data_IF_796198742450
#
_entry.id   IF_796198742450
#
_cell.length_a   1.000
_cell.length_b   1.000
_cell.length_c   1.000
_cell.angle_alpha   90.00
_cell.angle_beta   90.00
_cell.angle_gamma   90.00
#
_symmetry.space_group_name_H-M   'P 1'
#
loop_
_entity.id
_entity.type
_entity.pdbx_description
1 polymer ?
#
# COMPACT_ATOMS: atom_id res chain seq x y z
N UNK A 1 -54.14 71.58 -16.47
CA UNK A 1 -53.91 71.05 -15.68
C UNK A 1 -53.42 68.75 -16.23
N UNK A 2 -52.27 68.40 -16.44
CA UNK A 2 -51.65 68.02 -17.20
C UNK A 2 -51.66 66.30 -16.55
N UNK A 3 -52.21 65.46 -16.78
CA UNK A 3 -51.64 63.93 -16.48
C UNK A 3 -50.62 63.06 -17.17
N UNK A 4 -49.82 62.31 -16.77
CA UNK A 4 -48.45 61.79 -17.46
C UNK A 4 -49.12 60.58 -17.77
N UNK A 5 -48.72 60.05 -18.92
CA UNK A 5 -48.68 58.43 -19.62
C UNK A 5 -47.64 58.20 -18.73
N UNK A 6 -48.51 57.05 -18.00
CA UNK A 6 -47.12 55.73 -17.53
C UNK A 6 -46.85 55.17 -18.44
N UNK A 7 -45.70 54.91 -19.15
CA UNK A 7 -45.25 53.73 -20.28
C UNK A 7 -44.54 52.70 -19.19
N UNK A 8 -44.81 51.48 -19.16
CA UNK A 8 -45.06 50.48 -18.76
C UNK A 8 -43.75 49.84 -19.91
N UNK A 9 -42.75 50.14 -19.14
CA UNK A 9 -41.60 49.31 -19.96
C UNK A 9 -41.33 47.84 -19.46
N UNK A 10 -42.46 46.39 -20.17
CA UNK A 10 -42.07 45.03 -19.45
C UNK A 10 -40.53 44.99 -20.00
N UNK A 11 -40.07 45.13 -19.10
CA UNK A 11 -38.63 44.08 -18.84
C UNK A 11 -38.88 42.37 -18.98
N UNK A 12 -38.72 42.20 -20.08
CA UNK A 12 -39.02 40.78 -20.81
C UNK A 12 -37.35 40.52 -19.71
N UNK A 13 -37.53 39.72 -18.31
CA UNK A 13 -36.28 39.15 -18.45
C UNK A 13 -36.08 37.75 -19.03
N UNK A 14 -35.51 37.82 -20.13
CA UNK A 14 -34.66 36.79 -21.14
C UNK A 14 -33.52 36.00 -20.01
N UNK A 15 -34.10 35.07 -19.08
CA UNK A 15 -33.56 33.83 -18.54
C UNK A 15 -32.88 33.43 -19.90
N UNK A 16 -31.48 33.35 -20.09
CA UNK A 16 -30.31 32.91 -20.87
C UNK A 16 -30.07 31.54 -19.49
N UNK A 17 -30.67 30.87 -20.18
CA UNK A 17 -30.14 29.33 -19.93
C UNK A 17 -29.08 28.88 -20.81
N UNK A 18 -28.23 28.89 -20.00
CA UNK A 18 -26.66 28.30 -20.18
C UNK A 18 -26.93 27.15 -21.47
N UNK A 19 -26.16 27.38 -22.63
CA UNK A 19 -25.96 26.35 -23.83
C UNK A 19 -25.03 25.74 -23.34
N UNK A 20 -25.10 23.99 -22.97
CA UNK A 20 -23.78 23.50 -23.20
C UNK A 20 -23.59 23.38 -24.50
N UNK A 21 -21.63 23.48 -24.37
CA UNK A 21 -20.86 23.72 -25.53
C UNK A 21 -20.31 22.44 -25.04
N UNK A 22 -20.82 21.06 -25.93
CA UNK A 22 -19.80 20.24 -26.33
C UNK A 22 -18.56 20.52 -27.11
N UNK A 23 -17.56 20.07 -27.00
CA UNK A 23 -16.48 19.70 -27.64
C UNK A 23 -15.91 18.08 -27.72
N UNK A 24 -15.82 18.18 -29.02
CA UNK A 24 -15.20 16.76 -29.52
C UNK A 24 -13.73 17.07 -30.46
N UNK A 25 -12.96 16.43 -29.83
CA UNK A 25 -11.81 16.11 -30.63
C UNK A 25 -11.77 14.49 -31.51
N UNK A 26 -10.91 14.78 -32.03
CA UNK A 26 -11.12 12.99 -32.90
C UNK A 26 -9.47 12.99 -33.53
N UNK A 27 -9.14 11.47 -33.45
CA UNK A 27 -8.31 10.79 -33.95
C UNK A 27 -7.91 10.84 -35.17
N UNK A 28 -6.74 11.02 -35.83
CA UNK A 28 -6.54 11.42 -37.21
C UNK A 28 -7.09 10.15 -38.00
N UNK A 29 -7.38 9.09 -37.32
CA UNK A 29 -8.21 7.98 -38.37
C UNK A 29 -9.88 8.06 -38.44
N UNK A 30 -10.29 9.59 -37.46
CA UNK A 30 -11.73 10.18 -37.42
C UNK A 30 -12.44 9.82 -36.26
N UNK A 31 -12.26 8.72 -35.33
CA UNK A 31 -12.38 8.37 -34.47
C UNK A 31 -12.77 9.60 -33.40
N UNK A 32 -13.70 9.38 -32.71
CA UNK A 32 -13.84 10.53 -31.39
C UNK A 32 -12.71 9.84 -30.40
N UNK A 33 -11.64 11.15 -29.82
CA UNK A 33 -11.21 10.68 -29.06
C UNK A 33 -11.45 11.04 -27.46
N UNK A 34 -12.03 12.57 -27.35
CA UNK A 34 -12.54 13.15 -26.52
C UNK A 34 -13.84 13.68 -26.51
N UNK A 35 -14.55 13.63 -25.96
CA UNK A 35 -16.25 14.80 -25.70
C UNK A 35 -15.93 15.26 -24.17
N UNK A 36 -16.36 16.45 -23.99
CA UNK A 36 -17.05 17.46 -23.07
C UNK A 36 -17.83 18.37 -22.60
N UNK A 37 -18.78 18.37 -22.19
CA UNK A 37 -19.67 19.54 -22.07
C UNK A 37 -19.01 20.68 -21.30
N UNK A 38 -19.32 21.78 -21.21
CA UNK A 38 -19.45 23.02 -20.78
C UNK A 38 -20.24 24.19 -20.65
N UNK A 39 -19.89 24.64 -19.49
CA UNK A 39 -21.07 25.68 -19.30
C UNK A 39 -20.30 26.69 -18.59
N UNK A 40 -20.47 28.04 -19.30
CA UNK A 40 -19.53 29.42 -19.15
C UNK A 40 -18.28 28.95 -18.89
N UNK A 41 -17.56 28.35 -20.00
CA UNK A 41 -16.28 28.03 -20.27
C UNK A 41 -15.77 26.97 -19.62
N UNK A 42 -16.41 26.24 -17.96
CA UNK A 42 -16.23 26.05 -17.29
C UNK A 42 -16.73 24.29 -17.66
N UNK A 43 -15.78 23.16 -17.57
CA UNK A 43 -16.50 21.78 -17.66
C UNK A 43 -17.69 21.18 -16.42
N UNK A 44 -19.05 20.94 -17.27
CA UNK A 44 -20.16 20.36 -16.32
C UNK A 44 -20.96 19.42 -17.09
N UNK A 45 -20.95 18.45 -16.10
CA UNK A 45 -21.67 17.11 -17.16
C UNK A 45 -20.46 16.20 -17.23
N UNK A 46 -21.20 15.38 -18.23
CA UNK A 46 -20.08 14.34 -18.61
C UNK A 46 -18.85 14.61 -19.27
N UNK A 47 -17.27 13.91 -19.09
CA UNK A 47 -16.54 14.08 -19.58
C UNK A 47 -16.38 12.35 -20.63
N UNK A 48 -15.84 12.22 -21.39
CA UNK A 48 -15.44 10.89 -22.41
C UNK A 48 -14.50 10.66 -22.96
N UNK A 49 -13.25 9.74 -22.64
CA UNK A 49 -12.19 9.84 -23.46
C UNK A 49 -12.18 8.47 -24.31
N UNK A 50 -11.84 8.04 -25.21
CA UNK A 50 -11.79 6.88 -25.82
C UNK A 50 -10.33 6.54 -26.56
N UNK A 51 -10.06 5.16 -26.50
CA UNK A 51 -9.22 4.61 -27.45
C UNK A 51 -9.37 4.90 -29.34
N UNK A 52 -8.36 4.72 -29.60
CA UNK A 52 -7.84 4.98 -31.36
C UNK A 52 -9.08 4.00 -31.74
N UNK A 53 -9.66 2.82 -31.63
CA UNK A 53 -10.43 2.14 -32.18
C UNK A 53 -12.05 2.69 -32.02
N UNK A 54 -11.99 3.50 -30.98
CA UNK A 54 -13.18 4.06 -30.54
C UNK A 54 -13.80 3.64 -29.20
N UNK A 55 -13.71 2.54 -28.72
CA UNK A 55 -13.25 2.19 -27.30
C UNK A 55 -13.74 3.06 -26.31
N UNK A 56 -14.58 3.01 -25.41
CA UNK A 56 -14.66 4.19 -24.05
C UNK A 56 -13.55 3.46 -23.66
N UNK A 57 -12.37 4.72 -22.75
CA UNK A 57 -11.88 4.69 -22.20
C UNK A 57 -11.80 4.87 -20.54
N UNK A 58 -12.37 6.31 -21.34
CA UNK A 58 -12.76 6.84 -19.41
C UNK A 58 -13.67 7.55 -19.50
N UNK A 59 -14.82 7.78 -18.59
CA UNK A 59 -16.55 8.69 -18.46
C UNK A 59 -15.87 8.77 -16.87
N UNK A 60 -16.00 9.94 -16.88
CA UNK A 60 -16.30 11.04 -15.89
C UNK A 60 -17.40 12.20 -15.57
N UNK A 61 -17.76 12.66 -14.30
CA UNK A 61 -18.77 13.61 -14.53
C UNK A 61 -18.36 14.96 -14.03
N UNK A 62 -18.09 16.30 -14.17
CA UNK A 62 -17.36 17.07 -14.00
C UNK A 62 -18.63 18.49 -13.05
N UNK A 63 -18.36 18.86 -12.27
CA UNK A 63 -19.48 20.20 -11.82
C UNK A 63 -17.78 21.36 -11.68
N UNK A 64 -18.17 22.61 -11.82
CA UNK A 64 -17.75 23.86 -11.98
C UNK A 64 -16.14 23.34 -12.31
N UNK A 65 -15.90 22.42 -13.13
CA UNK A 65 -14.27 22.12 -13.43
C UNK A 65 -13.71 21.07 -12.74
N UNK A 66 -14.33 20.60 -11.37
CA UNK A 66 -14.14 19.39 -10.59
C UNK A 66 -14.27 18.34 -10.90
N UNK A 67 -14.30 17.00 -10.83
CA UNK A 67 -14.65 15.99 -11.22
C UNK A 67 -15.46 15.39 -9.73
N UNK A 68 -16.73 15.09 -10.50
CA UNK A 68 -17.67 14.94 -9.26
C UNK A 68 -18.27 13.06 -9.44
N UNK A 69 -18.62 12.52 -8.52
CA UNK A 69 -19.09 11.15 -8.68
C UNK A 69 -18.50 10.26 -9.28
N UNK A 70 -18.67 9.10 -9.68
CA UNK A 70 -17.65 7.90 -10.11
C UNK A 70 -17.69 7.66 -11.28
N UNK A 71 -16.30 8.36 -11.41
CA UNK A 71 -14.98 7.75 -12.88
C UNK A 71 -15.13 6.63 -13.23
N UNK A 72 -15.13 5.92 -14.18
CA UNK A 72 -15.14 4.54 -14.73
C UNK A 72 -14.18 4.43 -16.01
N UNK A 73 -12.92 3.90 -15.59
CA UNK A 73 -11.90 3.49 -16.32
C UNK A 73 -11.60 1.92 -16.96
N UNK A 74 -11.79 2.00 -18.45
CA UNK A 74 -12.41 0.84 -19.11
C UNK A 74 -10.67 0.27 -20.16
N UNK A 75 -10.22 -1.27 -19.60
CA UNK A 75 -9.43 -1.53 -20.95
C UNK A 75 -9.60 -1.59 -22.20
N UNK A 76 -8.87 -1.61 -23.05
CA UNK A 76 -8.92 -1.44 -24.66
C UNK A 76 -9.73 -2.42 -25.23
N UNK A 77 -10.07 -3.81 -24.24
CA UNK A 77 -11.06 -4.72 -24.38
C UNK A 77 -12.31 -4.31 -24.03
N UNK A 78 -12.68 -3.41 -23.37
CA UNK A 78 -13.69 -2.64 -23.53
C UNK A 78 -14.41 -3.06 -21.91
N UNK A 79 -13.54 -3.97 -21.52
CA UNK A 79 -13.94 -4.64 -19.77
C UNK A 79 -13.41 -2.85 -18.68
N UNK A 80 -14.16 -3.14 -17.88
CA UNK A 80 -14.26 -1.98 -16.89
C UNK A 80 -12.78 -2.60 -16.21
N UNK A 81 -11.89 -1.69 -15.81
CA UNK A 81 -10.67 -1.46 -15.30
C UNK A 81 -10.94 -0.69 -13.96
N UNK A 82 -11.57 0.46 -14.03
CA UNK A 82 -11.76 0.94 -12.31
C UNK A 82 -12.73 1.55 -11.98
N UNK A 83 -13.14 1.90 -11.40
CA UNK A 83 -14.33 2.39 -10.40
C UNK A 83 -13.38 3.53 -9.58
N UNK A 84 -13.40 4.95 -9.59
CA UNK A 84 -12.40 6.04 -8.71
C UNK A 84 -13.74 6.99 -8.28
N UNK A 85 -14.45 6.62 -6.87
CA UNK A 85 -15.15 8.09 -6.80
C UNK A 85 -14.38 8.75 -6.31
N UNK A 86 -15.01 10.74 -7.24
CA UNK A 86 -14.71 12.00 -7.17
C UNK A 86 -15.71 12.52 -6.48
N UNK A 87 -14.78 13.23 -5.28
CA UNK A 87 -15.45 14.40 -4.48
C UNK A 87 -14.62 15.84 -4.86
N UNK A 88 -15.61 17.00 -4.82
CA UNK A 88 -14.76 18.15 -5.92
C UNK A 88 -13.12 17.82 -5.99
N UNK A 89 -13.28 16.79 -7.20
CA UNK A 89 -11.79 16.55 -7.73
C UNK A 89 -10.88 15.75 -6.79
N UNK A 90 -11.43 15.53 -5.86
CA UNK A 90 -10.40 14.13 -4.92
C UNK A 90 -11.10 12.95 -5.18
N UNK A 91 -10.34 11.71 -4.89
CA UNK A 91 -10.75 10.18 -5.19
C UNK A 91 -11.27 10.26 -3.25
N UNK A 92 -12.25 9.94 -3.14
CA UNK A 92 -12.71 10.12 -1.65
C UNK A 92 -14.12 8.66 -1.46
N UNK A 93 -13.56 7.99 -0.80
CA UNK A 93 -14.14 6.60 -0.95
C UNK A 93 -13.63 5.23 -1.06
N UNK A 94 -14.18 4.03 -1.42
CA UNK A 94 -14.03 2.84 -2.28
C UNK A 94 -12.94 3.27 -3.67
N UNK A 95 -12.04 2.88 -3.96
CA UNK A 95 -11.53 2.79 -5.27
C UNK A 95 -11.21 1.15 -5.33
N UNK A 96 -12.12 0.82 -6.85
CA UNK A 96 -12.46 -0.97 -7.05
C UNK A 96 -11.56 -1.00 -8.25
N UNK A 97 -10.79 -1.85 -8.36
CA UNK A 97 -9.97 -2.04 -9.64
C UNK A 97 -10.29 -3.65 -9.89
N UNK A 98 -10.66 -3.95 -11.21
CA UNK A 98 -10.72 -5.04 -12.27
C UNK A 98 -9.43 -6.06 -12.68
N UNK A 99 -9.64 -7.26 -12.46
CA UNK A 99 -8.71 -7.78 -13.64
C UNK A 99 -9.35 -7.92 -14.85
N UNK A 100 -8.71 -7.98 -16.06
CA UNK A 100 -9.26 -7.94 -17.40
C UNK A 100 -10.24 -9.00 -17.70
N UNK A 101 -10.59 -9.70 -16.99
CA UNK A 101 -11.79 -10.66 -17.13
C UNK A 101 -13.47 -10.37 -16.14
N UNK A 102 -12.82 -9.09 -16.00
CA UNK A 102 -14.53 -8.12 -14.92
C UNK A 102 -14.32 -8.74 -13.84
N UNK A 103 -13.43 -9.44 -13.45
CA UNK A 103 -14.15 -9.81 -11.62
C UNK A 103 -13.03 -8.68 -10.99
N UNK A 104 -13.42 -8.41 -9.69
CA UNK A 104 -12.08 -7.56 -8.53
C UNK A 104 -11.01 -7.95 -8.56
N UNK A 105 -10.01 -7.16 -8.52
CA UNK A 105 -8.64 -7.21 -8.38
C UNK A 105 -8.25 -6.88 -7.34
N UNK A 106 -8.36 -5.35 -7.15
CA UNK A 106 -8.11 -4.82 -5.62
C UNK A 106 -9.71 -4.25 -5.38
N UNK A 107 -9.94 -3.63 -3.78
CA UNK A 107 -10.60 -2.84 -3.14
C UNK A 107 -9.81 -1.76 -2.15
N UNK A 108 -10.06 -0.85 -2.05
CA UNK A 108 -9.29 0.00 -1.35
C UNK A 108 -10.29 1.32 -0.80
N UNK A 109 -10.10 1.81 0.63
CA UNK A 109 -10.36 3.16 0.93
C UNK A 109 -9.29 4.35 0.45
N UNK A 110 -9.76 5.19 0.18
CA UNK A 110 -8.79 6.96 -0.49
C UNK A 110 -9.57 7.65 0.45
N UNK A 111 -8.77 8.61 0.79
CA UNK A 111 -9.13 10.23 1.36
C UNK A 111 -8.45 10.87 0.36
N UNK A 112 -9.15 12.48 0.12
CA UNK A 112 -8.35 12.96 -0.94
C UNK A 112 -6.95 12.79 -1.87
N UNK A 113 -7.29 11.43 -2.09
CA UNK A 113 -6.35 11.22 -3.36
C UNK A 113 -5.39 10.19 -2.42
N UNK A 114 -5.25 9.53 -1.42
CA UNK A 114 -4.78 8.93 -0.57
C UNK A 114 -5.16 7.48 -0.11
N UNK A 115 -4.56 6.49 -0.16
CA UNK A 115 -4.94 5.62 0.45
C UNK A 115 -4.58 5.54 1.89
N UNK A 116 -6.01 5.05 2.54
CA UNK A 116 -6.13 5.28 4.04
C UNK A 116 -5.60 4.24 5.17
N UNK A 117 -6.21 2.89 4.15
CA UNK A 117 -5.95 1.49 4.95
C UNK A 117 -5.40 0.14 3.83
N UNK A 118 -4.69 -0.82 4.69
CA UNK A 118 -4.76 -1.91 3.64
C UNK A 118 -5.95 -2.60 3.01
N UNK A 119 -5.98 -2.66 1.86
CA UNK A 119 -7.11 -2.72 0.95
C UNK A 119 -7.29 -4.40 0.92
N UNK A 120 -8.43 -4.46 0.01
CA UNK A 120 -8.49 -6.46 -0.87
C UNK A 120 -7.48 -6.65 -1.86
N UNK A 121 -7.39 -7.70 -1.75
CA UNK A 121 -6.68 -8.15 -3.22
C UNK A 121 -7.43 -9.58 -3.53
N UNK A 122 -7.60 -9.97 -4.78
CA UNK A 122 -8.10 -10.94 -5.32
C UNK A 122 -7.51 -11.40 -6.57
N UNK A 123 -7.31 -12.81 -6.39
CA UNK A 123 -7.00 -13.40 -7.98
C UNK A 123 -7.61 -13.64 -8.88
N UNK A 124 -7.12 -13.79 -10.37
CA UNK A 124 -7.91 -13.64 -11.72
C UNK A 124 -9.37 -14.83 -11.52
N UNK A 125 -9.45 -15.84 -10.71
CA UNK A 125 -10.60 -16.72 -10.08
C UNK A 125 -11.37 -15.89 -9.27
N UNK A 126 -11.18 -14.77 -8.65
CA UNK A 126 -11.96 -14.13 -7.82
C UNK A 126 -11.35 -14.82 -6.60
N UNK A 127 -11.13 -15.55 -6.41
CA UNK A 127 -10.23 -16.07 -4.59
C UNK A 127 -9.43 -14.72 -3.86
N UNK A 128 -9.55 -14.62 -2.98
CA UNK A 128 -8.73 -14.12 -1.97
C UNK A 128 -7.51 -14.23 -2.30
N UNK A 129 -6.56 -13.06 -2.87
CA UNK A 129 -5.10 -13.20 -2.97
C UNK A 129 -4.45 -13.63 -1.51
N UNK A 130 -3.70 -14.63 -1.52
CA UNK A 130 -2.76 -14.94 -0.42
C UNK A 130 -1.19 -14.32 -0.35
N UNK A 131 -0.86 -13.77 -0.87
CA UNK A 131 0.57 -12.36 -1.12
C UNK A 131 0.24 -11.68 -1.99
N UNK A 132 1.47 -10.30 -1.96
CA UNK A 132 0.98 -9.32 -2.66
C UNK A 132 1.97 -8.42 -2.33
N UNK A 133 2.56 -7.41 -2.53
CA UNK A 133 3.04 -6.42 -2.28
C UNK A 133 1.86 -4.82 -2.02
N UNK A 134 2.36 -4.21 -1.36
CA UNK A 134 1.56 -2.94 -0.82
C UNK A 134 2.68 -1.74 -0.90
N UNK A 135 1.53 -0.20 -1.22
CA UNK A 135 2.72 0.91 -0.96
C UNK A 135 2.22 1.42 0.60
N UNK A 136 2.97 1.68 1.24
CA UNK A 136 2.49 2.42 2.36
C UNK A 136 2.35 3.76 2.15
N UNK A 137 1.17 4.52 2.35
CA UNK A 137 1.33 5.86 2.26
C UNK A 137 1.80 6.48 3.20
N UNK A 138 2.37 6.29 4.28
CA UNK A 138 2.92 7.13 5.17
C UNK A 138 4.26 7.33 4.97
N UNK A 139 4.93 6.89 4.20
CA UNK A 139 6.57 6.62 3.69
C UNK A 139 6.68 6.58 1.88
N UNK A 140 5.80 5.65 1.40
CA UNK A 140 5.72 5.48 0.05
C UNK A 140 6.41 4.23 -0.09
N UNK A 141 7.08 3.30 0.61
CA UNK A 141 7.65 2.21 0.58
C UNK A 141 6.49 1.01 0.09
N UNK A 142 6.93 0.38 -0.54
CA UNK A 142 6.58 -0.77 -0.82
C UNK A 142 6.40 -2.07 0.24
N UNK A 143 5.67 -3.04 0.61
CA UNK A 143 5.86 -4.13 1.77
C UNK A 143 5.34 -4.93 0.69
N UNK A 144 6.19 -5.99 0.43
CA UNK A 144 5.36 -7.57 0.74
C UNK A 144 5.00 -8.07 1.70
N UNK A 145 3.57 -9.09 1.56
CA UNK A 145 2.64 -9.50 2.46
C UNK A 145 2.44 -11.05 2.22
N UNK A 146 2.21 -11.95 2.71
CA UNK A 146 2.08 -13.26 3.01
C UNK A 146 0.55 -13.71 4.50
N UNK A 147 -0.29 -14.78 3.76
CA UNK A 147 -1.21 -15.36 4.79
C UNK A 147 -0.63 -16.61 4.79
N UNK A 148 -0.38 -16.90 5.94
CA UNK A 148 0.30 -17.98 6.52
C UNK A 148 -0.77 -18.78 7.53
N UNK A 149 -1.44 -19.53 7.13
CA UNK A 149 -2.43 -20.45 7.92
C UNK A 149 -3.44 -19.01 8.23
N UNK A 150 -4.27 -18.69 8.66
CA UNK A 150 -5.48 -17.65 8.53
C UNK A 150 -4.72 -16.21 9.31
N UNK A 151 -3.52 -16.02 9.49
CA UNK A 151 -2.64 -14.71 9.72
C UNK A 151 -2.04 -13.80 8.92
N UNK A 152 -2.20 -12.52 8.08
CA UNK A 152 -1.27 -12.03 7.19
C UNK A 152 -0.26 -11.51 7.94
N UNK A 153 1.16 -11.37 7.36
CA UNK A 153 2.24 -10.83 7.61
C UNK A 153 2.65 -10.45 6.79
N UNK A 154 3.19 -9.32 7.05
CA UNK A 154 4.67 -8.55 6.18
C UNK A 154 5.44 -9.34 6.12
N UNK A 155 5.97 -9.39 4.64
CA UNK A 155 7.09 -11.12 3.91
C UNK A 155 8.22 -9.76 4.05
N UNK A 156 7.85 -8.73 4.46
CA UNK A 156 9.59 -8.14 4.72
C UNK A 156 9.72 -7.53 5.81
N UNK A 157 10.65 -7.27 6.57
CA UNK A 157 11.03 -6.64 7.54
C UNK A 157 10.67 -4.82 7.16
N UNK A 158 9.67 -4.53 8.66
CA UNK A 158 9.75 -3.12 7.87
C UNK A 158 10.59 -2.23 8.20
N UNK A 159 10.38 -0.79 7.27
CA UNK A 159 11.56 -0.16 6.42
C UNK A 159 11.09 1.67 6.51
N UNK A 160 10.05 1.32 7.71
CA UNK A 160 9.28 3.01 8.24
C UNK A 160 9.77 3.68 8.89
N UNK A 161 10.26 5.04 8.65
CA UNK A 161 11.05 5.82 9.79
C UNK A 161 10.44 6.81 10.64
N UNK A 162 9.94 5.75 12.21
CA UNK A 162 9.46 6.92 13.27
C UNK A 162 10.42 8.31 13.18
N UNK A 163 9.41 9.24 13.76
CA UNK A 163 9.47 10.27 14.20
C UNK A 163 10.80 10.52 15.25
N UNK A 164 11.15 9.39 15.74
CA UNK A 164 11.90 9.63 17.35
C UNK A 164 13.35 8.60 16.78
N UNK A 165 13.20 8.30 15.55
CA UNK A 165 14.40 7.32 15.31
C UNK A 165 14.35 5.88 15.23
N UNK A 166 14.38 5.22 14.01
CA UNK A 166 14.82 3.73 13.82
C UNK A 166 16.10 3.61 13.05
N UNK A 167 16.99 2.84 13.20
CA UNK A 167 18.58 2.79 12.72
C UNK A 167 18.54 2.18 11.41
N UNK A 168 19.35 3.08 10.70
CA UNK A 168 19.47 3.01 9.37
C UNK A 168 20.64 2.81 8.70
N UNK A 169 21.76 2.86 9.24
CA UNK A 169 23.28 2.40 8.71
C UNK A 169 23.16 1.61 7.55
N UNK A 170 22.15 0.85 7.14
CA UNK A 170 22.12 -0.61 6.30
C UNK A 170 20.62 -0.77 5.57
N UNK A 171 19.92 -0.09 6.00
CA UNK A 171 17.92 0.24 6.37
C UNK A 171 17.86 -0.36 4.81
N UNK A 172 18.35 0.08 3.54
CA UNK A 172 17.65 -0.44 2.66
C UNK A 172 18.08 -1.80 1.88
N UNK A 173 19.06 -2.39 2.52
CA UNK A 173 19.09 -3.94 2.37
C UNK A 173 19.03 -4.77 3.19
N UNK A 174 18.36 -4.04 4.77
CA UNK A 174 17.42 -5.15 6.10
C UNK A 174 16.22 -4.72 6.55
N UNK A 175 15.55 -3.48 5.99
CA UNK A 175 14.48 -2.61 6.85
C UNK A 175 15.66 -2.28 8.08
N UNK A 176 14.95 -1.88 8.42
CA UNK A 176 15.12 -0.63 9.92
C UNK A 176 15.14 -1.89 10.88
N UNK A 177 15.92 -1.03 12.38
CA UNK A 177 15.75 -1.55 13.52
C UNK A 177 15.15 -0.88 14.44
N UNK A 178 14.36 -1.11 15.34
CA UNK A 178 13.76 -0.11 15.65
C UNK A 178 14.38 -0.36 17.49
N UNK A 179 14.24 0.43 18.63
CA UNK A 179 14.04 -0.10 19.69
C UNK A 179 12.55 -0.19 20.02
N UNK A 180 11.65 -0.86 20.97
CA UNK A 180 10.69 -1.31 21.59
C UNK A 180 9.59 -0.40 21.61
N UNK A 181 10.16 0.69 21.98
CA UNK A 181 9.21 2.10 22.22
C UNK A 181 8.48 2.49 20.30
N UNK A 182 9.83 2.32 19.20
CA UNK A 182 9.23 2.86 17.91
C UNK A 182 8.75 1.78 17.56
N UNK A 183 9.15 0.58 17.12
CA UNK A 183 8.48 -0.47 17.27
C UNK A 183 7.18 -0.67 17.13
N UNK A 184 6.62 -0.50 18.42
CA UNK A 184 5.10 -0.32 18.82
C UNK A 184 4.81 0.67 17.91
N UNK A 185 5.17 2.01 16.96
CA UNK A 185 4.57 2.80 16.43
C UNK A 185 4.97 2.30 14.73
N UNK A 186 5.41 1.39 14.76
CA UNK A 186 5.99 1.61 12.89
C UNK A 186 4.73 0.76 11.99
N UNK A 187 3.90 -0.21 12.78
CA UNK A 187 2.75 -0.94 11.98
C UNK A 187 1.90 -0.02 11.31
N UNK A 188 2.11 -0.48 9.97
CA UNK A 188 0.41 0.07 9.33
C UNK A 188 -0.86 0.26 10.16
N UNK A 189 -1.46 1.42 10.16
CA UNK A 189 -2.96 1.44 10.19
C UNK A 189 -3.42 -0.10 9.43
N UNK A 190 -4.40 -1.02 10.48
CA UNK A 190 -5.30 -2.10 10.70
C UNK A 190 -3.78 -3.43 11.34
N UNK A 191 -2.74 -2.92 11.07
CA UNK A 191 -1.24 -3.79 11.58
C UNK A 191 -1.48 -3.38 13.07
N UNK A 192 -0.75 -4.91 13.74
CA UNK A 192 -0.45 -4.95 15.00
C UNK A 192 1.02 -5.57 15.00
N UNK A 193 2.02 -4.94 15.95
CA UNK A 193 3.43 -5.94 16.40
C UNK A 193 2.78 -7.04 16.61
N UNK A 194 2.99 -8.36 16.29
CA UNK A 194 3.00 -9.68 17.12
C UNK A 194 3.24 -10.12 18.11
N UNK A 195 1.96 -10.65 18.81
CA UNK A 195 2.52 -11.32 20.29
C UNK A 195 3.04 -12.24 19.98
N UNK A 196 3.92 -12.70 21.30
CA UNK A 196 4.38 -13.99 21.29
C UNK A 196 3.47 -15.14 21.13
N UNK A 197 1.93 -14.90 21.03
CA UNK A 197 1.44 -16.20 20.86
C UNK A 197 0.82 -16.38 19.19
N UNK A 198 1.19 -15.38 18.82
CA UNK A 198 0.89 -15.25 17.29
C UNK A 198 2.05 -15.99 16.56
N UNK A 199 3.44 -15.37 16.88
CA UNK A 199 4.59 -15.75 16.48
C UNK A 199 4.70 -17.24 17.09
N UNK A 200 4.07 -18.01 18.09
CA UNK A 200 4.12 -19.63 18.59
C UNK A 200 3.47 -19.62 17.37
N UNK A 201 1.85 -19.31 16.79
CA UNK A 201 0.95 -20.03 16.04
C UNK A 201 1.48 -20.06 14.25
N UNK A 202 2.34 -19.24 14.71
CA UNK A 202 3.40 -19.09 12.84
C UNK A 202 4.74 -20.44 12.54
N UNK A 203 4.93 -19.97 13.97
CA UNK A 203 6.36 -21.30 14.35
C UNK A 203 5.15 -22.64 13.98
N UNK A 204 4.12 -23.33 14.98
CA UNK A 204 3.75 -23.96 14.60
C UNK A 204 3.32 -24.89 12.89
N UNK A 205 2.76 -23.77 12.42
CA UNK A 205 2.66 -23.95 10.83
C UNK A 205 4.06 -24.41 10.28
N UNK A 206 5.01 -23.77 10.79
CA UNK A 206 6.07 -24.24 10.11
C UNK A 206 6.80 -25.47 10.52
N UNK A 207 6.29 -26.13 11.55
CA UNK A 207 6.61 -27.08 11.88
C UNK A 207 7.23 -27.73 12.81
N UNK A 208 8.33 -28.86 12.15
CA UNK A 208 9.71 -28.94 12.83
C UNK A 208 10.76 -28.10 13.23
N UNK A 209 10.97 -27.22 12.15
CA UNK A 209 12.12 -27.14 11.49
C UNK A 209 11.64 -25.47 11.07
N UNK A 210 11.43 -24.63 11.88
CA UNK A 210 10.54 -23.45 11.73
C UNK A 210 11.87 -22.76 10.61
N UNK A 211 13.13 -22.48 11.39
CA UNK A 211 14.27 -21.38 10.55
C UNK A 211 14.19 -22.08 9.01
N UNK A 212 13.96 -23.38 8.63
CA UNK A 212 14.28 -23.46 7.45
C UNK A 212 12.84 -22.83 6.61
N UNK A 213 11.58 -22.77 7.36
CA UNK A 213 10.50 -22.93 6.56
C UNK A 213 10.25 -20.66 6.35
N UNK A 214 10.82 -20.54 7.45
CA UNK A 214 10.72 -19.14 7.17
C UNK A 214 11.93 -17.93 7.22
N UNK A 215 12.79 -18.84 7.41
CA UNK A 215 13.98 -17.69 6.71
C UNK A 215 14.17 -17.43 4.93
N UNK A 216 14.14 -16.61 4.79
CA UNK A 216 14.78 -15.91 3.79
C UNK A 216 15.89 -16.80 2.74
N UNK A 217 16.07 -17.19 2.03
CA UNK A 217 16.75 -17.99 0.85
C UNK A 217 18.07 -17.16 0.80
N UNK A 218 18.19 -15.67 1.50
CA UNK A 218 19.15 -15.01 0.73
C UNK A 218 18.91 -14.24 2.06
N UNK A 219 20.27 -13.39 1.91
CA UNK A 219 20.94 -12.39 3.41
C UNK A 219 20.75 -13.17 4.48
N UNK A 220 21.71 -14.20 4.34
CA UNK A 220 22.24 -15.07 5.41
C UNK A 220 23.49 -14.98 5.19
N UNK A 221 24.40 -15.03 6.36
CA UNK A 221 25.84 -15.45 5.78
C UNK A 221 26.19 -16.74 5.76
N UNK A 222 27.87 -17.48 4.89
CA UNK A 222 27.40 -19.00 4.72
C UNK A 222 27.78 -19.62 6.19
N UNK A 223 27.30 -20.67 6.54
CA UNK A 223 26.71 -21.85 7.38
C UNK A 223 28.26 -21.95 8.07
N UNK A 224 29.60 -21.68 7.17
CA UNK A 224 30.88 -21.89 7.85
C UNK A 224 31.71 -21.61 6.55
N UNK A 225 32.45 -20.58 6.93
CA UNK A 225 33.54 -19.34 6.64
C UNK A 225 33.74 -20.34 4.77
N UNK A 226 33.95 -20.98 4.92
CA UNK A 226 34.25 -21.93 3.24
C UNK A 226 33.08 -22.45 2.67
N UNK A 227 32.06 -22.40 3.20
CA UNK A 227 30.68 -22.96 2.70
C UNK A 227 30.12 -21.99 1.36
N UNK A 228 29.64 -23.01 0.45
CA UNK A 228 28.85 -21.95 -0.25
C UNK A 228 27.58 -22.17 -0.94
N UNK A 229 27.27 -22.29 0.99
CA UNK A 229 25.51 -22.48 1.59
C UNK A 229 25.58 -21.51 2.09
N UNK A 230 24.88 -20.14 1.93
CA UNK A 230 24.36 -19.01 2.99
C UNK A 230 23.01 -19.35 3.13
N UNK A 231 23.78 -19.31 5.07
CA UNK A 231 22.18 -20.12 5.63
C UNK A 231 21.51 -21.52 5.37
N UNK A 232 20.64 -22.02 5.89
CA UNK A 232 19.81 -23.01 5.76
C UNK A 232 18.47 -22.60 6.14
N UNK A 233 17.76 -21.48 5.36
CA UNK A 233 16.51 -20.88 4.96
C UNK A 233 16.17 -21.38 3.41
N UNK A 234 14.94 -22.13 3.82
CA UNK A 234 14.23 -22.03 2.12
C UNK A 234 12.70 -21.25 1.52
N UNK A 235 12.44 -20.83 3.27
CA UNK A 235 11.31 -19.50 2.88
C UNK A 235 9.72 -20.29 2.29
N UNK A 236 10.49 -21.82 2.74
CA UNK A 236 9.02 -22.86 2.10
C UNK A 236 7.86 -22.00 2.25
N UNK A 237 7.50 -20.94 3.32
CA UNK A 237 6.01 -20.09 3.81
C UNK A 237 6.14 -18.99 3.15
N UNK A 238 6.87 -18.00 2.18
CA UNK A 238 7.27 -16.87 1.78
C UNK A 238 7.06 -16.07 2.69
N UNK A 239 7.63 -16.27 4.26
CA UNK A 239 7.52 -15.12 5.24
C UNK A 239 8.94 -14.04 4.97
N UNK A 240 9.84 -14.48 4.35
CA UNK A 240 10.96 -14.14 3.80
C UNK A 240 11.96 -13.28 5.19
N UNK A 241 12.08 -14.24 6.27
CA UNK A 241 12.77 -13.54 7.46
C UNK A 241 14.30 -13.53 7.04
N UNK A 242 14.76 -12.14 6.50
CA UNK A 242 16.15 -11.89 6.06
C UNK A 242 16.81 -11.30 7.87
N UNK A 243 18.49 -11.54 7.61
CA UNK A 243 19.02 -11.50 8.38
C UNK A 243 19.80 -9.98 9.31
N UNK A 244 18.93 -9.13 9.34
CA UNK A 244 18.90 -8.43 9.99
C UNK A 244 19.89 -7.18 11.23
N UNK A 245 20.52 -8.51 11.77
CA UNK A 245 20.74 -8.41 12.82
C UNK A 245 20.21 -7.58 13.81
N UNK A 246 20.98 -6.90 14.89
CA UNK A 246 20.65 -6.24 16.15
C UNK A 246 21.39 -5.04 16.05
N UNK A 247 20.98 -4.40 17.02
CA UNK A 247 21.57 -2.91 17.53
C UNK A 247 21.89 -3.37 19.63
N UNK A 248 22.75 -3.70 19.85
CA UNK A 248 23.35 -3.81 21.00
C UNK A 248 23.73 -2.60 22.70
N UNK A 249 23.94 -1.96 21.65
CA UNK A 249 24.48 -0.60 21.89
C UNK A 249 23.35 0.36 23.66
N UNK A 250 23.64 1.00 24.18
CA UNK A 250 22.83 1.86 25.25
C UNK A 250 22.82 3.35 24.70
N UNK A 251 21.77 3.47 25.36
CA UNK A 251 21.33 5.09 24.86
C UNK A 251 22.01 6.09 24.50
N UNK A 252 23.66 6.03 24.90
CA UNK A 252 24.57 7.26 24.98
C UNK A 252 24.78 7.29 23.68
N UNK A 253 24.96 6.27 22.75
CA UNK A 253 24.86 5.90 21.62
C UNK A 253 24.15 6.93 20.52
N UNK A 254 24.81 8.17 19.61
CA UNK A 254 23.59 8.39 18.91
C UNK A 254 23.25 7.66 17.81
N UNK A 255 21.96 7.83 17.64
CA UNK A 255 20.97 6.83 16.51
C UNK A 255 21.72 6.90 15.52
N UNK A 256 22.39 7.79 14.23
CA UNK A 256 23.42 8.31 13.29
C UNK A 256 24.63 6.91 13.74
N UNK A 257 25.00 6.58 14.50
CA UNK A 257 26.57 6.33 14.86
C UNK A 257 25.98 4.65 15.67
N UNK A 258 24.76 4.48 15.48
CA UNK A 258 24.43 2.55 15.95
C UNK A 258 24.77 1.95 14.24
N UNK A 259 24.94 0.83 14.99
CA UNK A 259 25.26 0.21 13.49
C UNK A 259 24.31 -1.16 13.56
N UNK A 260 24.24 -2.20 12.57
CA UNK A 260 23.54 -3.53 13.05
C UNK A 260 24.74 -4.45 12.92
N UNK A 261 24.72 -5.12 14.01
CA UNK A 261 25.57 -6.11 14.93
C UNK A 261 25.01 -7.10 14.10
N UNK A 262 25.98 -8.25 13.91
CA UNK A 262 25.54 -9.54 13.39
C UNK A 262 24.26 -9.68 12.34
N UNK A 263 24.11 -9.06 11.78
CA UNK A 263 23.76 -8.61 10.30
C UNK A 263 24.39 -10.04 9.35
N UNK A 264 23.08 -10.75 8.63
CA UNK A 264 23.69 -11.94 8.18
C UNK A 264 23.72 -13.03 8.89
N UNK A 265 23.96 -12.97 10.67
CA UNK A 265 24.40 -13.89 11.21
C UNK A 265 22.59 -14.50 11.86
N UNK A 266 21.90 -13.58 12.44
CA UNK A 266 21.02 -13.35 13.18
C UNK A 266 19.53 -12.41 12.63
N UNK A 267 18.33 -13.50 12.60
CA UNK A 267 17.16 -12.44 12.46
C UNK A 267 16.70 -12.00 13.87
N UNK A 268 16.34 -10.98 14.23
CA UNK A 268 15.57 -10.47 15.70
C UNK A 268 14.33 -9.83 15.13
N UNK A 269 13.54 -10.48 15.92
CA UNK A 269 12.08 -9.39 15.78
C UNK A 269 11.61 -9.56 17.09
N UNK A 270 10.78 -8.29 17.07
CA UNK A 270 9.97 -8.14 18.38
C UNK A 270 8.62 -9.04 18.44
N UNK A 271 8.52 -8.90 19.66
CA UNK A 271 6.91 -9.40 19.94
C UNK A 271 6.84 -8.42 20.95
N UNK A 272 5.14 -8.22 21.39
CA UNK A 272 4.42 -6.68 22.13
C UNK A 272 4.63 -6.91 22.87
N UNK A 273 5.07 -8.07 23.50
CA UNK A 273 5.63 -7.85 24.78
C UNK A 273 6.56 -7.69 25.35
N UNK A 274 7.82 -7.22 24.52
CA UNK A 274 9.15 -7.07 24.56
C UNK A 274 9.95 -8.23 24.48
N UNK A 275 9.58 -9.16 24.58
CA UNK A 275 10.59 -10.59 24.22
C UNK A 275 11.12 -10.46 22.78
N UNK A 276 12.14 -11.17 22.22
CA UNK A 276 12.70 -11.11 20.64
C UNK A 276 12.77 -12.27 20.87
N UNK A 277 12.00 -12.77 19.39
CA UNK A 277 12.27 -13.72 18.65
C UNK A 277 13.86 -13.63 18.03
N UNK A 278 14.29 -15.00 18.06
CA UNK A 278 15.53 -14.99 17.18
C UNK A 278 15.65 -16.35 16.11
N UNK A 279 16.50 -15.86 14.99
CA UNK A 279 16.41 -16.72 13.90
C UNK A 279 18.20 -16.97 14.04
N UNK A 280 18.76 -18.31 14.02
CA UNK A 280 20.27 -18.07 13.76
C UNK A 280 20.68 -18.70 12.04
N UNK A 281 21.47 -18.27 11.48
CA UNK A 281 21.95 -18.62 9.99
C UNK A 281 22.24 -20.12 9.86
N UNK A 282 22.67 -20.99 11.01
CA UNK A 282 22.65 -22.03 10.70
C UNK A 282 22.21 -22.88 11.43
N UNK A 283 20.73 -23.08 12.31
CA UNK A 283 19.89 -23.30 13.13
C UNK A 283 18.64 -23.72 12.09
N UNK A 284 17.96 -25.04 12.47
CA UNK A 284 16.79 -24.94 11.77
C UNK A 284 15.45 -24.59 12.54
N UNK A 285 16.02 -23.92 14.01
CA UNK A 285 15.59 -23.64 15.15
C UNK A 285 14.94 -21.67 15.28
N UNK A 286 14.07 -21.88 16.09
CA UNK A 286 13.67 -20.34 16.64
C UNK A 286 14.26 -20.17 18.08
N UNK A 287 14.40 -19.30 18.73
CA UNK A 287 14.43 -19.06 20.12
C UNK A 287 13.54 -17.79 20.82
N UNK A 288 12.64 -17.54 21.55
CA UNK A 288 12.74 -16.88 22.35
C UNK A 288 13.46 -16.04 23.32
N UNK A 289 13.87 -14.74 23.20
CA UNK A 289 14.81 -14.48 24.58
C UNK A 289 14.61 -12.78 24.98
N UNK A 290 14.83 -12.36 26.02
CA UNK A 290 14.98 -10.99 26.48
C UNK A 290 15.99 -10.30 26.28
N UNK A 291 15.28 -9.10 26.27
CA UNK A 291 16.34 -8.36 25.60
C UNK A 291 16.12 -6.55 26.58
N UNK A 292 16.81 -5.84 26.61
CA UNK A 292 16.16 -4.42 26.93
C UNK A 292 15.81 -3.63 25.93
N UNK A 293 14.84 -2.62 26.57
CA UNK A 293 13.69 -2.36 25.57
C UNK A 293 14.74 -1.13 24.43
N UNK A 294 15.62 -0.85 24.86
CA UNK A 294 16.51 0.13 23.94
C UNK A 294 17.21 -0.77 22.98
N UNK A 295 17.37 -1.78 22.75
CA UNK A 295 17.64 -2.91 21.79
C UNK A 295 17.56 -3.09 20.63
N UNK A 296 17.96 -2.77 19.82
CA UNK A 296 17.36 -2.49 18.33
C UNK A 296 16.78 -4.03 17.72
N UNK A 297 15.69 -4.05 17.60
CA UNK A 297 15.30 -5.53 16.48
C UNK A 297 14.68 -5.13 15.23
N UNK A 298 14.93 -5.90 13.99
CA UNK A 298 13.47 -5.78 13.18
C UNK A 298 12.13 -6.27 13.58
N UNK A 299 10.64 -5.09 12.91
CA UNK A 299 9.81 -5.58 12.97
C UNK A 299 9.07 -6.23 11.79
N UNK A 300 8.13 -6.93 11.79
CA UNK A 300 6.70 -7.94 11.40
C UNK A 300 5.84 -7.48 12.09
N UNK A 301 4.93 -7.23 11.10
CA UNK A 301 3.44 -6.56 11.25
C UNK A 301 2.26 -7.72 10.97
N UNK A 302 1.59 -7.91 11.65
CA UNK A 302 0.60 -9.15 11.65
C UNK A 302 -0.47 -8.66 11.24
N UNK A 303 -1.79 -9.05 10.60
CA UNK A 303 -3.18 -8.37 10.76
C UNK A 303 -4.06 -9.67 10.88
N UNK A 304 -4.72 -9.55 11.77
CA UNK A 304 -5.93 -11.22 12.10
C UNK A 304 -7.39 -10.96 11.14
#
# INVERSE_FOLDING_TARGET
MKLPAILFIAASSIAFTACDDVRVEKYPNGNVRFEATYVNDKKEGPEKEYYDDGTLKRESNYVNDRREGVTKEYYKDGTLQSELPYVNGYIEGTVIRYHKNGKVATKAEYKQNKQIAFGETYNEDGSPATSGSYKDPRDGNSYEWIVIGDQLWTAENMNFATASGAICSQCNHWGRLYDFQNAQKACLEGFHMPSKAEWQKLLKVAGKKPGVALKAGYGWDPIKPESPIFGNGKDELGFGAKAGGAHFAKSDVAIKDRKFDEAGKKAYFWTSEGEVLVFFHDKDIAKFEKFNPEFGASLRCLKD
#
